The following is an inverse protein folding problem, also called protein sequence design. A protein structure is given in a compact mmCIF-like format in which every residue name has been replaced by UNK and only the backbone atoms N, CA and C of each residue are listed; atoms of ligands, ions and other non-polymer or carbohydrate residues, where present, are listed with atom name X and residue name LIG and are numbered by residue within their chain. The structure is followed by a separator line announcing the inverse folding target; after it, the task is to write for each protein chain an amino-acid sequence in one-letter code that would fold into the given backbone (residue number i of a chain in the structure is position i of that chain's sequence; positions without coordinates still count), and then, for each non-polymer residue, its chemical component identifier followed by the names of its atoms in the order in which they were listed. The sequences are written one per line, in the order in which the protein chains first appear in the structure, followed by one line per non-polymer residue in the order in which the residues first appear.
data_IF_801157811619
#
_entry.id   IF_801157811619
#
_cell.length_a   1.000
_cell.length_b   1.000
_cell.length_c   1.000
_cell.angle_alpha   90.00
_cell.angle_beta   90.00
_cell.angle_gamma   90.00
#
_symmetry.space_group_name_H-M   'P 1'
#
loop_
_entity.id
_entity.type
_entity.pdbx_description
1 polymer ?
#
# COMPACT_ATOMS: atom_id res chain seq x y z
N UNK A 1 -27.01 -0.29 -20.08
CA UNK A 1 -26.98 0.72 -20.69
C UNK A 1 -27.07 1.69 -20.00
N UNK A 2 -27.42 2.30 -18.80
CA UNK A 2 -27.18 3.41 -18.36
C UNK A 2 -25.76 4.08 -17.73
N UNK A 3 -24.89 3.16 -17.78
CA UNK A 3 -23.53 2.54 -17.13
C UNK A 3 -22.92 3.22 -18.29
N UNK A 4 -23.32 2.20 -19.02
CA UNK A 4 -22.28 2.52 -20.48
C UNK A 4 -22.20 4.24 -21.26
N UNK A 5 -23.39 4.58 -20.91
CA UNK A 5 -24.06 5.90 -21.59
C UNK A 5 -23.61 7.09 -20.58
N UNK A 6 -23.27 6.44 -19.33
CA UNK A 6 -22.17 7.57 -18.29
C UNK A 6 -20.92 7.83 -18.73
N UNK A 7 -19.95 6.47 -19.20
CA UNK A 7 -18.86 6.44 -19.96
C UNK A 7 -18.01 5.66 -18.44
N UNK A 8 -18.64 4.84 -18.15
CA UNK A 8 -18.20 3.33 -17.81
C UNK A 8 -17.54 2.47 -18.90
N UNK A 9 -16.21 2.38 -18.76
CA UNK A 9 -15.36 1.70 -19.92
C UNK A 9 -15.77 -0.16 -19.59
N UNK A 10 -15.89 -0.31 -18.17
CA UNK A 10 -16.42 -2.25 -17.98
C UNK A 10 -17.97 -2.00 -17.58
N UNK A 11 -18.76 -1.47 -17.78
CA UNK A 11 -20.31 -1.04 -17.92
C UNK A 11 -20.91 -2.34 -17.48
N UNK A 12 -20.93 -3.82 -18.06
CA UNK A 12 -21.37 -4.70 -17.69
C UNK A 12 -20.93 -5.54 -16.45
N UNK A 13 -19.68 -5.82 -16.46
CA UNK A 13 -18.98 -5.96 -15.31
C UNK A 13 -19.51 -5.22 -13.89
N UNK A 14 -19.09 -3.93 -14.10
CA UNK A 14 -19.71 -3.02 -12.72
C UNK A 14 -21.54 -3.58 -12.79
N UNK A 15 -22.05 -3.92 -13.69
CA UNK A 15 -23.90 -3.93 -13.00
C UNK A 15 -23.86 -5.45 -13.25
N UNK A 16 -22.97 -6.14 -13.04
CA UNK A 16 -23.12 -7.71 -12.58
C UNK A 16 -22.53 -7.16 -11.32
N UNK A 17 -21.77 -6.65 -10.64
CA UNK A 17 -21.14 -6.05 -9.54
C UNK A 17 -22.75 -5.93 -8.67
N UNK A 18 -22.59 -4.59 -9.13
CA UNK A 18 -23.99 -3.47 -8.63
C UNK A 18 -24.96 -4.63 -8.50
N UNK A 19 -25.38 -5.33 -9.26
CA UNK A 19 -26.69 -6.32 -9.03
C UNK A 19 -26.65 -7.45 -7.80
N UNK A 20 -25.15 -7.98 -7.97
CA UNK A 20 -24.59 -8.74 -6.60
C UNK A 20 -24.95 -8.07 -5.09
N UNK A 21 -24.50 -6.94 -5.03
CA UNK A 21 -24.39 -6.08 -4.18
C UNK A 21 -25.47 -5.74 -3.50
N UNK A 22 -26.41 -5.31 -4.50
CA UNK A 22 -27.90 -4.90 -4.24
C UNK A 22 -28.37 -6.15 -3.32
N UNK A 23 -29.21 -5.45 -1.85
CA UNK A 23 -30.25 -6.26 -1.64
C UNK A 23 -31.80 -6.19 -1.95
N UNK A 24 -32.12 -4.79 -2.61
CA UNK A 24 -33.21 -4.76 -3.39
C UNK A 24 -33.02 -4.45 -4.42
N UNK A 25 -34.24 -4.03 -4.98
CA UNK A 25 -34.44 -2.76 -6.68
C UNK A 25 -34.00 -1.80 -6.41
N UNK A 26 -34.43 -1.13 -5.32
CA UNK A 26 -34.19 0.33 -4.69
C UNK A 26 -32.73 0.55 -4.51
N UNK A 27 -32.33 -0.11 -4.23
CA UNK A 27 -30.90 0.05 -3.63
C UNK A 27 -30.01 0.05 -4.62
N UNK A 28 -30.34 -0.99 -6.15
CA UNK A 28 -29.55 -1.01 -7.20
C UNK A 28 -29.65 0.45 -8.11
N UNK A 29 -31.28 0.63 -7.93
CA UNK A 29 -31.06 1.99 -8.75
C UNK A 29 -30.04 3.25 -8.04
N UNK A 30 -30.37 3.07 -7.24
CA UNK A 30 -29.21 4.07 -6.25
C UNK A 30 -28.24 4.24 -6.06
N UNK A 31 -27.57 2.39 -6.30
CA UNK A 31 -25.79 2.62 -6.34
C UNK A 31 -25.69 2.70 -7.88
N UNK A 32 -26.75 2.71 -8.97
CA UNK A 32 -26.21 3.04 -10.26
C UNK A 32 -26.56 4.37 -10.22
N UNK A 33 -27.01 4.96 -9.56
CA UNK A 33 -26.86 6.63 -9.80
C UNK A 33 -25.41 7.33 -8.97
N UNK A 34 -25.38 6.51 -7.92
CA UNK A 34 -24.15 7.20 -7.27
C UNK A 34 -22.83 6.66 -8.56
N UNK A 35 -23.08 5.71 -8.83
CA UNK A 35 -21.68 4.99 -10.03
C UNK A 35 -22.27 6.50 -11.11
N UNK A 36 -23.05 6.46 -11.78
CA UNK A 36 -23.51 7.27 -12.92
C UNK A 36 -22.91 8.88 -12.37
N UNK A 37 -22.94 9.30 -11.22
CA UNK A 37 -22.74 10.61 -10.65
C UNK A 37 -20.72 10.61 -10.15
N UNK A 38 -19.90 9.46 -10.43
CA UNK A 38 -18.93 9.53 -11.18
C UNK A 38 -18.16 8.85 -9.26
N UNK A 39 -18.94 8.08 -8.58
CA UNK A 39 -18.42 7.92 -7.36
C UNK A 39 -17.85 6.41 -7.87
N UNK A 40 -16.18 5.93 -7.50
CA UNK A 40 -15.63 4.75 -7.12
C UNK A 40 -16.51 3.43 -7.38
N UNK A 41 -16.93 2.59 -7.99
CA UNK A 41 -17.33 1.16 -8.35
C UNK A 41 -17.10 0.56 -6.45
N UNK A 42 -16.14 0.75 -6.22
CA UNK A 42 -15.88 0.13 -4.42
C UNK A 42 -16.42 0.72 -3.48
N UNK A 43 -16.78 1.93 -3.58
CA UNK A 43 -17.44 2.71 -2.73
C UNK A 43 -18.80 3.01 -2.81
N UNK A 44 -19.49 2.62 -4.02
CA UNK A 44 -20.80 2.12 -3.81
C UNK A 44 -20.80 0.38 -3.59
N UNK A 45 -20.25 -0.43 -3.90
CA UNK A 45 -20.38 -1.89 -3.73
C UNK A 45 -20.31 -2.03 -2.23
N UNK A 46 -18.93 -1.29 -1.67
CA UNK A 46 -18.68 -0.99 0.12
C UNK A 46 -17.50 -1.90 0.07
N UNK A 47 -16.96 -2.49 -1.23
CA UNK A 47 -15.79 -2.75 -1.03
C UNK A 47 -15.21 -3.31 -2.17
N UNK A 48 -13.49 -3.69 -1.94
CA UNK A 48 -12.92 -4.10 -3.02
C UNK A 48 -12.10 -5.64 -3.22
N UNK A 49 -11.73 -6.19 -4.27
CA UNK A 49 -11.29 -7.13 -4.07
C UNK A 49 -9.58 -7.05 -4.05
N UNK A 50 -8.94 -7.05 -3.42
CA UNK A 50 -7.14 -6.99 -3.25
C UNK A 50 -6.31 -8.22 -2.86
N UNK A 51 -5.75 -8.93 -3.13
CA UNK A 51 -4.77 -9.92 -3.30
C UNK A 51 -5.89 -11.58 -3.09
N UNK A 52 -7.02 -11.21 -3.42
CA UNK A 52 -7.78 -12.72 -3.50
C UNK A 52 -8.89 -12.24 -1.84
N UNK A 53 -8.83 -11.42 -1.16
CA UNK A 53 -9.63 -10.48 -0.37
C UNK A 53 -10.41 -9.55 -0.45
N UNK A 54 -11.70 -9.85 -0.20
CA UNK A 54 -12.57 -8.89 -0.20
C UNK A 54 -12.10 -7.68 1.04
N UNK A 55 -11.69 -6.27 1.20
CA UNK A 55 -11.46 -5.54 1.97
C UNK A 55 -12.63 -4.44 1.69
N UNK A 56 -13.28 -4.19 2.59
CA UNK A 56 -14.46 -3.18 2.96
C UNK A 56 -13.85 -1.83 2.55
N UNK A 57 -14.76 -1.09 1.84
CA UNK A 57 -14.35 0.31 1.46
C UNK A 57 -15.21 1.20 2.00
N UNK A 58 -14.99 2.10 3.00
CA UNK A 58 -15.58 3.72 2.78
C UNK A 58 -15.85 4.52 2.50
N UNK A 59 -16.87 5.02 1.85
CA UNK A 59 -16.82 6.68 1.05
C UNK A 59 -15.41 7.52 1.58
N UNK A 60 -15.14 7.99 0.88
CA UNK A 60 -13.88 8.97 0.76
C UNK A 60 -12.77 8.16 1.18
N UNK A 61 -12.19 6.65 1.35
CA UNK A 61 -11.06 5.94 1.37
C UNK A 61 -10.67 5.86 0.24
N UNK A 62 -9.56 5.78 -0.07
CA UNK A 62 -8.66 5.48 -1.23
C UNK A 62 -8.96 4.27 -1.23
N UNK A 63 -9.39 3.27 -3.09
CA UNK A 63 -9.64 2.49 -2.96
C UNK A 63 -8.07 1.77 -3.59
N UNK A 64 -7.73 0.38 -3.46
CA UNK A 64 -6.59 0.16 -3.16
C UNK A 64 -6.49 -0.54 -4.52
N UNK A 65 -4.92 -0.41 -5.03
CA UNK A 65 -5.38 -0.33 -6.77
C UNK A 65 -4.56 -1.99 -6.97
N UNK A 66 -4.94 -2.18 -8.07
CA UNK A 66 -4.79 -3.56 -8.45
C UNK A 66 -2.99 -3.90 -9.22
N UNK A 67 -2.59 -2.73 -9.22
CA UNK A 67 -0.77 -3.04 -9.41
C UNK A 67 -0.23 -2.64 -8.16
N UNK A 68 -1.28 -2.29 -6.96
CA UNK A 68 -0.76 -2.33 -5.16
C UNK A 68 -0.19 -4.08 -4.81
N UNK A 69 -1.19 -4.60 -5.48
CA UNK A 69 -0.74 -6.00 -4.90
C UNK A 69 0.46 -6.40 -5.33
N UNK A 70 1.68 -6.21 -6.14
CA UNK A 70 2.87 -6.53 -6.26
C UNK A 70 3.30 -5.85 -4.85
N UNK A 71 3.38 -4.26 -4.67
CA UNK A 71 4.11 -4.53 -3.19
C UNK A 71 3.42 -4.85 -2.00
N UNK A 72 2.01 -5.40 -1.96
CA UNK A 72 1.93 -6.41 -1.08
C UNK A 72 2.58 -8.01 -0.82
N UNK A 73 2.68 -8.70 -2.13
CA UNK A 73 3.04 -10.04 -2.62
C UNK A 73 4.19 -9.37 -2.45
N UNK A 74 5.37 -8.67 -2.58
CA UNK A 74 6.81 -7.88 -2.05
C UNK A 74 7.26 -8.60 -0.50
N UNK A 75 5.82 -7.34 -0.32
CA UNK A 75 5.94 -7.62 1.22
C UNK A 75 6.02 -8.96 1.85
N UNK A 76 4.83 -9.73 1.67
CA UNK A 76 4.66 -10.81 2.48
C UNK A 76 6.17 -12.08 2.18
N UNK A 77 6.86 -11.70 0.66
CA UNK A 77 8.12 -12.53 0.25
C UNK A 77 9.01 -12.01 1.13
N UNK A 78 9.31 -11.22 1.80
CA UNK A 78 9.55 -10.71 3.07
C UNK A 78 9.80 -11.10 4.29
N UNK A 79 8.57 -10.81 4.73
CA UNK A 79 8.26 -10.99 6.11
C UNK A 79 8.73 -12.81 6.60
N UNK A 80 9.41 -13.01 7.98
CA UNK A 80 9.73 -13.82 7.82
C UNK A 80 8.25 -14.34 9.42
N UNK A 81 8.28 -15.57 9.52
CA UNK A 81 6.96 -15.85 10.22
C UNK A 81 7.57 -15.00 12.13
N UNK A 82 6.03 -14.95 12.29
CA UNK A 82 6.39 -13.92 13.68
C UNK A 82 6.90 -12.84 13.95
N UNK A 83 7.14 -12.13 12.04
CA UNK A 83 7.74 -10.66 12.30
C UNK A 83 6.89 -9.62 12.73
N UNK A 84 7.68 -8.50 12.96
CA UNK A 84 6.67 -7.22 13.21
C UNK A 84 6.65 -6.18 12.01
N UNK A 85 5.23 -6.17 11.06
CA UNK A 85 5.05 -5.63 10.18
C UNK A 85 4.07 -4.61 10.46
N UNK A 86 4.91 -2.94 9.77
CA UNK A 86 4.18 -1.86 9.50
C UNK A 86 3.74 -1.51 8.19
N UNK A 87 2.08 -1.10 8.17
CA UNK A 87 1.53 -0.90 7.08
C UNK A 87 1.53 1.13 7.48
N UNK A 88 1.74 1.79 6.41
CA UNK A 88 2.04 3.30 6.77
C UNK A 88 1.31 3.97 5.60
N UNK A 89 0.38 4.76 5.86
CA UNK A 89 -0.44 5.53 4.80
C UNK A 89 -1.04 4.23 4.27
N UNK A 90 -1.99 3.82 5.35
CA UNK A 90 -2.35 2.05 4.99
C UNK A 90 -3.65 2.19 4.65
N UNK A 91 -4.67 3.41 4.68
CA UNK A 91 -6.15 3.60 3.92
C UNK A 91 -7.00 2.99 4.44
N UNK A 92 -7.39 1.84 3.65
CA UNK A 92 -8.43 0.50 4.15
C UNK A 92 -7.63 -0.34 4.74
N UNK A 93 -6.30 -0.34 4.91
CA UNK A 93 -5.36 -1.41 5.71
C UNK A 93 -5.43 -2.92 4.82
N UNK A 94 -5.72 -2.83 3.55
CA UNK A 94 -5.91 -3.75 2.18
C UNK A 94 -4.42 -4.20 1.64
N UNK A 95 -3.06 -3.40 2.49
CA UNK A 95 -1.89 -4.25 2.43
C UNK A 95 -1.34 -5.05 3.15
N UNK A 96 -1.58 -3.91 4.80
CA UNK A 96 -1.27 -5.51 5.84
C UNK A 96 -2.38 -6.59 5.84
N UNK A 97 -3.61 -6.54 5.92
CA UNK A 97 -4.38 -7.62 5.32
C UNK A 97 -3.88 -8.47 4.83
N UNK A 98 -3.36 -8.33 3.38
CA UNK A 98 -2.51 -9.12 2.81
C UNK A 98 -1.46 -9.84 2.72
N UNK A 99 -0.81 -9.12 3.55
CA UNK A 99 0.77 -9.87 4.07
C UNK A 99 0.26 -10.77 5.24
N UNK A 100 -0.74 -10.30 6.33
CA UNK A 100 -1.12 -11.36 6.97
C UNK A 100 -2.02 -12.27 6.61
N UNK A 101 -2.73 -12.17 5.86
CA UNK A 101 -3.23 -13.63 5.25
C UNK A 101 -2.14 -14.53 4.73
N UNK A 102 -0.72 -13.60 3.63
CA UNK A 102 0.31 -14.98 3.23
C UNK A 102 0.57 -15.39 4.59
N UNK A 103 1.31 -14.14 5.41
CA UNK A 103 2.02 -15.04 6.53
C UNK A 103 1.18 -14.51 7.73
N UNK A 104 0.16 -15.79 8.37
CA UNK A 104 0.02 -15.88 9.72
C UNK A 104 0.85 -15.89 11.19
N UNK A 105 0.55 -15.33 11.82
CA UNK A 105 0.83 -15.20 13.15
C UNK A 105 2.19 -13.83 13.14
N UNK A 106 2.11 -12.99 12.02
CA UNK A 106 2.73 -11.33 12.23
C UNK A 106 2.19 -10.79 13.23
N UNK A 107 2.91 -9.63 14.38
CA UNK A 107 2.36 -8.72 14.91
C UNK A 107 2.67 -7.45 13.77
N UNK A 108 1.32 -7.03 13.43
CA UNK A 108 0.46 -5.78 12.69
C UNK A 108 0.05 -4.82 13.07
N UNK A 109 0.70 -3.71 13.23
CA UNK A 109 0.46 -2.12 12.66
C UNK A 109 0.36 -1.54 11.34
N UNK A 110 -0.46 -0.39 11.28
CA UNK A 110 -0.93 0.07 10.43
C UNK A 110 -1.29 1.42 10.80
N UNK A 111 -0.79 2.37 10.31
CA UNK A 111 -1.18 3.65 10.45
C UNK A 111 -1.54 4.68 9.33
N UNK A 112 -2.39 5.75 9.36
CA UNK A 112 -2.88 6.43 8.66
C UNK A 112 -3.24 7.80 9.25
N UNK A 113 -3.31 8.79 8.33
CA UNK A 113 -3.63 10.39 8.93
C UNK A 113 -5.06 10.79 8.98
N UNK A 114 -5.48 10.03 7.92
CA UNK A 114 -6.67 10.16 7.85
C UNK A 114 -7.98 9.54 8.82
N UNK A 115 -8.32 9.88 9.69
CA UNK A 115 -9.73 9.39 10.42
C UNK A 115 -10.74 8.61 9.52
N UNK A 116 -10.81 8.84 8.52
CA UNK A 116 -12.13 7.80 7.59
C UNK A 116 -10.99 6.51 7.31
N UNK A 117 -9.91 6.71 6.70
CA UNK A 117 -8.92 5.89 6.53
C UNK A 117 -8.73 4.34 7.84
N UNK A 118 -8.48 5.44 8.99
CA UNK A 118 -8.05 4.44 10.34
C UNK A 118 -9.46 3.84 10.32
N UNK A 119 -10.39 4.31 10.73
CA UNK A 119 -11.70 3.91 10.75
C UNK A 119 -11.97 2.20 10.10
N UNK A 120 -11.86 2.67 8.72
CA UNK A 120 -12.03 1.69 7.62
C UNK A 120 -10.86 0.45 7.57
N UNK A 121 -9.64 0.94 7.79
CA UNK A 121 -8.60 -0.51 8.71
C UNK A 121 -8.62 -0.67 9.92
N UNK A 122 -9.20 -0.51 10.64
CA UNK A 122 -9.64 -0.92 11.55
C UNK A 122 -11.02 -1.89 11.51
N UNK A 123 -11.82 -1.57 11.05
CA UNK A 123 -12.99 -2.69 10.42
C UNK A 123 -12.09 -4.05 9.86
N UNK A 124 -11.01 -3.80 8.64
CA UNK A 124 -10.29 -4.57 8.01
C UNK A 124 -9.42 -5.32 8.99
N UNK A 125 -8.81 -4.86 9.87
CA UNK A 125 -7.72 -5.29 10.29
C UNK A 125 -8.80 -6.36 11.53
N UNK A 126 -9.31 -5.81 12.27
CA UNK A 126 -9.88 -6.43 13.33
C UNK A 126 -9.87 -8.07 13.59
N UNK A 127 -10.19 -8.53 12.52
CA UNK A 127 -10.36 -10.31 12.53
C UNK A 127 -8.61 -10.93 12.66
N UNK A 128 -7.80 -10.16 12.76
CA UNK A 128 -6.58 -10.45 12.48
C UNK A 128 -5.68 -10.29 13.84
N UNK A 129 -5.88 -9.37 14.38
CA UNK A 129 -5.72 -8.59 15.84
C UNK A 129 -4.84 -7.45 15.11
N UNK A 130 -5.24 -6.76 14.16
CA UNK A 130 -3.86 -5.81 13.78
C UNK A 130 -4.36 -4.34 14.19
N UNK A 131 -3.19 -3.72 14.82
CA UNK A 131 -3.65 -2.70 15.80
C UNK A 131 -3.18 -0.88 14.68
N UNK A 132 -4.28 -0.24 14.45
CA UNK A 132 -4.06 0.71 13.85
C UNK A 132 -4.14 2.13 14.63
N UNK A 133 -2.82 2.81 14.20
CA UNK A 133 -3.17 3.97 14.77
C UNK A 133 -3.42 5.31 13.97
N UNK A 134 -3.89 6.41 14.46
CA UNK A 134 -4.30 7.53 14.08
C UNK A 134 -3.00 8.69 14.24
N UNK A 135 -2.68 9.10 13.47
CA UNK A 135 -1.71 10.03 13.38
C UNK A 135 -0.93 10.22 12.43
N UNK A 136 0.24 11.23 11.99
CA UNK A 136 0.91 11.67 10.86
C UNK A 136 2.35 10.30 10.59
N UNK A 137 2.15 9.54 10.22
CA UNK A 137 3.72 8.48 9.63
C UNK A 137 3.84 7.55 10.89
N UNK A 138 4.99 7.90 11.55
CA UNK A 138 5.39 6.54 12.39
C UNK A 138 5.32 7.56 13.96
N UNK A 139 5.14 8.47 14.14
CA UNK A 139 4.73 9.67 15.52
C UNK A 139 3.50 8.82 15.89
N UNK A 140 2.57 8.47 15.52
CA UNK A 140 1.40 7.69 16.63
C UNK A 140 1.87 6.53 16.91
N UNK A 141 3.02 5.84 16.52
CA UNK A 141 3.44 4.52 16.96
C UNK A 141 4.12 4.22 18.17
N UNK A 142 4.18 3.27 19.10
CA UNK A 142 4.49 2.71 20.49
C UNK A 142 6.09 2.78 20.49
N UNK A 143 6.87 3.69 21.10
CA UNK A 143 8.27 3.46 20.85
C UNK A 143 8.75 2.27 20.93
N UNK A 144 7.99 1.05 21.95
CA UNK A 144 8.54 0.07 22.18
C UNK A 144 8.73 -0.75 20.36
N UNK A 145 8.65 -0.65 19.53
CA UNK A 145 8.38 -0.75 18.34
C UNK A 145 9.73 -0.52 17.22
N UNK A 146 10.41 0.25 17.98
CA UNK A 146 12.13 1.02 17.72
C UNK A 146 12.61 -0.41 17.48
N UNK A 147 13.73 -0.05 16.54
CA UNK A 147 14.63 -1.32 16.11
C UNK A 147 13.81 -2.93 16.12
N UNK A 148 12.64 -2.76 15.68
CA UNK A 148 11.65 -4.17 15.81
C UNK A 148 11.13 -4.32 14.91
N UNK A 149 10.76 -3.63 13.83
CA UNK A 149 10.31 -3.25 12.54
C UNK A 149 10.76 -4.50 11.33
N UNK A 150 10.35 -5.69 10.83
CA UNK A 150 11.10 -6.11 10.40
C UNK A 150 10.62 -6.20 8.63
N UNK A 151 9.65 -5.52 8.48
CA UNK A 151 9.06 -4.87 7.23
C UNK A 151 7.74 -3.70 7.64
N UNK A 152 8.60 -2.94 6.91
CA UNK A 152 7.26 -1.40 6.65
C UNK A 152 7.34 -0.95 5.17
N UNK A 153 6.01 -1.00 4.96
CA UNK A 153 5.05 -1.03 3.92
C UNK A 153 4.67 0.36 3.86
N UNK A 154 4.91 1.10 2.76
CA UNK A 154 4.20 2.16 2.51
C UNK A 154 3.72 2.73 1.34
N UNK A 155 2.94 2.62 0.70
CA UNK A 155 2.12 3.32 -0.34
C UNK A 155 1.51 4.47 0.24
N UNK A 156 3.03 5.23 -0.16
CA UNK A 156 2.84 7.30 0.63
C UNK A 156 2.11 7.62 -0.77
N UNK A 157 1.87 8.43 -0.30
CA UNK A 157 1.12 9.68 -1.84
C UNK A 157 2.31 10.06 -2.52
N UNK A 158 2.40 9.92 -3.65
CA UNK A 158 3.54 10.02 -4.98
C UNK A 158 3.00 10.62 -5.88
N UNK A 159 2.16 11.11 -6.56
CA UNK A 159 1.17 12.21 -7.45
C UNK A 159 2.27 13.49 -7.27
N UNK A 160 2.99 14.09 -8.09
CA UNK A 160 3.16 15.44 -8.30
C UNK A 160 1.80 16.36 -8.10
N UNK A 161 2.27 17.57 -6.83
CA UNK A 161 0.54 18.22 -6.90
C UNK A 161 0.87 18.70 -8.14
N UNK A 162 1.52 19.42 -9.27
CA UNK A 162 1.43 20.06 -10.44
C UNK A 162 0.74 19.02 -11.39
N UNK A 163 0.25 17.36 -10.91
CA UNK A 163 -0.02 16.79 -11.87
C UNK A 163 -1.67 15.69 -11.60
N UNK A 164 -1.76 16.14 -10.16
CA UNK A 164 -3.27 15.76 -9.47
C UNK A 164 -4.36 16.27 -10.48
N UNK A 165 -4.13 17.59 -10.70
CA UNK A 165 -5.45 17.73 -12.19
C UNK A 165 -5.60 16.76 -13.36
N UNK A 166 -4.58 16.17 -13.68
CA UNK A 166 -4.36 15.08 -14.88
C UNK A 166 -5.07 13.99 -14.39
N UNK A 167 -5.10 13.13 -13.14
CA UNK A 167 -5.47 12.15 -12.48
C UNK A 167 -6.97 11.95 -13.28
N UNK A 168 -7.46 10.93 -13.49
CA UNK A 168 -9.11 10.65 -14.01
C UNK A 168 -9.51 11.21 -12.78
N UNK A 169 -10.89 11.84 -13.66
CA UNK A 169 -11.91 12.92 -12.90
C UNK A 169 -12.30 11.91 -11.67
N UNK A 170 -12.69 10.58 -11.49
CA UNK A 170 -13.08 9.64 -10.05
C UNK A 170 -12.27 9.74 -9.17
N UNK A 171 -10.91 9.52 -9.13
CA UNK A 171 -9.99 10.27 -8.21
C UNK A 171 -9.78 11.30 -7.85
N UNK A 172 -9.93 12.40 -8.72
CA UNK A 172 -9.99 13.69 -8.38
C UNK A 172 -10.83 14.32 -7.57
N UNK A 173 -12.06 13.41 -7.40
CA UNK A 173 -13.16 14.43 -7.08
C UNK A 173 -14.29 13.56 -5.94
N UNK A 174 -13.29 12.24 -5.79
CA UNK A 174 -13.97 11.20 -4.64
C UNK A 174 -13.00 10.38 -3.65
N UNK A 175 -11.60 10.80 -4.14
CA UNK A 175 -10.33 10.33 -3.03
C UNK A 175 -10.02 11.29 -2.50
N UNK A 176 -9.16 11.34 -1.29
CA UNK A 176 -8.81 12.51 -0.42
C UNK A 176 -7.64 12.86 -0.90
N UNK A 177 -7.45 14.11 -1.22
CA UNK A 177 -5.91 15.01 -1.86
C UNK A 177 -5.04 14.17 -1.19
N UNK A 178 -5.09 14.21 0.04
CA UNK A 178 -4.01 13.46 1.17
C UNK A 178 -3.69 12.66 0.76
N UNK A 179 -4.11 11.28 -0.13
CA UNK A 179 -3.74 10.11 -0.63
C UNK A 179 -3.15 10.18 -1.35
N UNK A 180 -3.47 11.18 -2.28
CA UNK A 180 -2.56 11.48 -3.68
C UNK A 180 -1.63 12.26 -4.10
N UNK A 181 -1.19 13.58 -3.06
CA UNK A 181 -0.64 14.89 -3.13
C UNK A 181 0.46 14.25 -2.62
N UNK A 182 1.91 13.91 -3.28
CA UNK A 182 3.60 13.44 -2.57
C UNK A 182 4.14 14.92 -3.04
N UNK A 183 3.59 16.01 -3.05
CA UNK A 183 4.06 16.90 -3.22
C UNK A 183 4.94 17.64 -4.27
N UNK A 184 6.09 18.39 -4.28
CA UNK A 184 6.24 19.10 -5.55
C UNK A 184 6.59 18.00 -6.45
N UNK A 185 7.50 16.69 -6.66
CA UNK A 185 7.89 15.58 -7.39
C UNK A 185 7.82 14.22 -6.93
N UNK A 186 5.86 14.27 -5.78
CA UNK A 186 5.66 13.31 -6.04
C UNK A 186 6.73 12.60 -4.67
N UNK A 187 8.00 13.03 -4.11
CA UNK A 187 8.71 12.13 -3.40
C UNK A 187 8.41 12.80 -2.18
N UNK A 188 7.93 13.33 -1.47
CA UNK A 188 8.28 14.38 -0.58
C UNK A 188 8.15 13.53 0.86
N UNK A 189 6.65 12.82 0.87
CA UNK A 189 6.29 11.74 2.06
C UNK A 189 7.23 10.47 1.66
N UNK A 190 7.79 10.22 0.85
CA UNK A 190 8.71 8.88 1.17
C UNK A 190 9.81 9.27 1.69
N UNK A 191 10.72 10.97 1.67
CA UNK A 191 11.84 11.26 2.10
C UNK A 191 11.49 11.23 3.42
N UNK A 192 10.08 11.83 4.20
CA UNK A 192 10.23 12.08 5.54
C UNK A 192 9.80 10.35 6.44
N UNK A 193 9.00 9.04 5.21
CA UNK A 193 9.57 7.80 5.79
C UNK A 193 10.81 7.43 5.99
N UNK A 194 11.87 7.66 4.88
CA UNK A 194 12.78 7.43 4.60
C UNK A 194 13.93 7.23 5.22
N UNK A 195 13.82 8.71 6.04
CA UNK A 195 14.42 9.66 6.96
C UNK A 195 14.53 8.60 8.50
N UNK A 196 13.52 8.55 8.61
CA UNK A 196 13.02 8.03 9.99
C UNK A 196 13.02 5.96 10.12
N UNK A 197 13.07 5.82 9.00
CA UNK A 197 12.72 4.05 8.83
C UNK A 197 14.19 3.58 9.46
N UNK A 198 15.07 3.61 9.67
CA UNK A 198 16.30 3.32 10.24
C UNK A 198 16.12 3.14 11.49
N UNK A 199 15.29 3.92 12.61
CA UNK A 199 15.39 4.09 13.72
C UNK A 199 13.91 3.16 14.16
N UNK A 200 13.38 2.50 13.11
CA UNK A 200 12.05 1.31 13.39
C UNK A 200 12.82 0.30 13.10
N UNK A 201 13.33 0.12 12.07
CA UNK A 201 13.33 -1.41 11.15
C UNK A 201 14.72 -1.87 11.95
N UNK A 202 13.99 -3.17 11.92
CA UNK A 202 14.89 -3.78 12.86
C UNK A 202 16.35 -4.34 11.85
N UNK A 203 17.33 -4.76 12.37
CA UNK A 203 18.51 -5.24 11.76
C UNK A 203 18.38 -6.19 10.54
N UNK A 204 18.65 -5.51 9.12
CA UNK A 204 18.69 -5.84 8.16
C UNK A 204 16.42 -6.28 7.56
N UNK A 205 15.76 -5.53 8.56
CA UNK A 205 14.14 -4.94 7.92
C UNK A 205 14.40 -4.24 6.70
N UNK A 206 13.03 -4.18 6.44
CA UNK A 206 12.87 -3.70 5.10
C UNK A 206 12.18 -2.62 4.73
N UNK A 207 11.85 -1.53 3.88
CA UNK A 207 11.23 -0.52 3.67
C UNK A 207 11.25 -0.69 2.06
N UNK A 208 9.49 -1.16 2.19
CA UNK A 208 9.23 -0.98 0.47
C UNK A 208 7.81 0.16 0.28
N UNK A 209 8.48 0.18 -1.11
CA UNK A 209 7.23 1.68 -1.30
C UNK A 209 6.50 1.28 -3.15
N UNK A 210 5.92 2.00 -2.98
CA UNK A 210 5.48 2.23 -5.11
C UNK A 210 5.83 3.27 -4.88
N UNK A 211 6.03 3.29 -6.51
CA UNK A 211 6.33 4.61 -6.98
C UNK A 211 6.16 4.31 -8.40
N UNK A 212 5.97 5.44 -9.26
CA UNK A 212 6.23 5.71 -10.59
C UNK A 212 7.22 5.17 -11.17
N UNK A 213 7.06 4.57 -12.74
CA UNK A 213 8.49 4.37 -12.92
C UNK A 213 9.52 5.13 -13.15
N UNK A 214 8.86 6.81 -13.53
CA UNK A 214 9.75 7.50 -13.69
C UNK A 214 10.16 8.61 -12.25
N UNK A 215 9.95 7.55 -11.00
CA UNK A 215 10.43 8.08 -9.78
C UNK A 215 11.38 7.23 -9.32
N UNK A 216 11.79 6.18 -10.01
CA UNK A 216 12.23 4.88 -9.34
C UNK A 216 13.81 5.26 -9.00
N UNK A 217 14.74 5.97 -9.62
CA UNK A 217 15.87 6.39 -9.65
C UNK A 217 16.19 7.00 -8.50
N UNK A 218 14.97 8.64 -8.48
CA UNK A 218 15.48 9.20 -6.85
C UNK A 218 14.99 8.73 -5.86
N UNK A 219 13.93 8.04 -5.93
CA UNK A 219 13.70 7.28 -4.99
C UNK A 219 14.43 6.45 -4.12
N UNK A 220 15.30 5.52 -4.97
CA UNK A 220 16.34 4.73 -4.52
C UNK A 220 17.51 5.37 -4.31
N UNK A 221 17.73 6.86 -4.74
CA UNK A 221 18.88 8.04 -4.31
C UNK A 221 18.04 8.62 -2.59
N UNK A 222 16.90 8.79 -2.55
CA UNK A 222 16.58 8.44 -1.29
C UNK A 222 16.59 8.19 -0.16
N UNK A 223 16.19 6.74 0.02
CA UNK A 223 16.33 5.20 0.67
C UNK A 223 18.12 5.14 0.92
N UNK A 224 19.09 5.42 -0.06
CA UNK A 224 20.53 5.06 0.17
C UNK A 224 20.79 6.26 1.41
N UNK A 225 20.29 7.55 0.71
CA UNK A 225 20.72 8.95 1.54
C UNK A 225 20.55 8.85 3.08
N UNK A 226 19.36 7.50 3.21
CA UNK A 226 18.69 7.35 4.60
C UNK A 226 19.43 5.67 5.64
N UNK A 227 20.75 5.59 4.61
CA UNK A 227 21.50 4.29 5.11
C UNK A 227 20.60 3.28 4.30
N UNK A 228 20.02 2.81 3.76
CA UNK A 228 18.99 1.66 3.39
C UNK A 228 20.00 1.74 2.31
N UNK A 229 20.06 -0.12 2.07
CA UNK A 229 20.56 -0.57 0.76
C UNK A 229 19.61 -0.96 -0.04
N UNK A 230 19.49 -0.18 -1.19
CA UNK A 230 18.54 0.24 -2.10
C UNK A 230 18.41 -0.39 -3.36
N UNK A 231 17.04 -0.73 -3.71
CA UNK A 231 17.15 -1.23 -5.14
C UNK A 231 15.68 -1.17 -5.72
N UNK A 232 15.29 -0.72 -7.17
CA UNK A 232 14.03 -1.37 -7.83
C UNK A 232 13.87 -2.71 -7.93
N UNK A 233 12.43 -2.97 -8.05
CA UNK A 233 11.05 -3.89 -8.58
C UNK A 233 10.30 -3.98 -9.23
N UNK A 234 9.83 -4.59 -10.25
CA UNK A 234 8.64 -3.97 -11.37
C UNK A 234 7.98 -5.22 -11.41
N UNK A 235 6.97 -4.98 -12.24
CA UNK A 235 5.84 -6.13 -12.36
C UNK A 235 5.54 -5.65 -13.54
N UNK A 236 5.64 -6.15 -14.97
CA UNK A 236 5.23 -5.78 -16.39
C UNK A 236 3.53 -6.50 -16.36
N UNK A 237 3.31 -7.23 -16.08
CA UNK A 237 1.77 -7.55 -16.36
C UNK A 237 1.25 -6.55 -15.01
N UNK A 238 1.26 -5.92 -13.94
CA UNK A 238 1.00 -4.61 -13.14
C UNK A 238 0.98 -4.11 -13.21
N UNK A 239 2.05 -3.43 -13.96
CA UNK A 239 2.87 -1.74 -14.54
C UNK A 239 3.12 -1.44 -13.48
N UNK A 240 3.36 -2.07 -12.16
CA UNK A 240 3.85 -1.62 -11.19
C UNK A 240 5.39 -1.69 -10.91
N UNK A 241 5.91 -0.45 -10.43
CA UNK A 241 7.62 -0.50 -10.05
C UNK A 241 7.38 -0.12 -8.63
N UNK A 242 8.20 -0.58 -7.48
CA UNK A 242 8.63 -0.33 -6.32
C UNK A 242 9.96 -0.41 -5.96
N UNK A 243 10.18 0.70 -4.91
CA UNK A 243 11.54 0.39 -4.58
C UNK A 243 11.39 -0.42 -2.87
N UNK A 244 12.97 -1.04 -2.82
CA UNK A 244 13.28 -1.82 -1.58
C UNK A 244 14.13 -1.50 -0.93
N UNK A 245 13.97 -1.08 -0.02
CA UNK A 245 15.83 -0.70 1.07
C UNK A 245 15.80 -1.65 2.07
N UNK A 246 17.01 -1.90 2.51
CA UNK A 246 17.17 -2.65 3.39
C UNK A 246 18.01 -2.02 4.77
N UNK A 247 17.74 -2.21 5.48
CA UNK A 247 18.94 -1.88 6.99
C UNK A 247 19.82 -3.07 7.00
N UNK A 248 20.91 -2.19 7.85
CA UNK A 248 22.00 -3.31 7.38
C UNK A 248 21.80 -4.31 8.68
N UNK A 249 22.61 -5.79 8.26
CA UNK A 249 22.21 -6.92 8.99
C UNK A 249 22.84 -6.75 10.11
N UNK A 250 22.81 -7.29 11.56
CA UNK A 250 23.23 -7.28 12.77
C UNK A 250 24.72 -7.76 12.15
N UNK A 251 25.63 -6.73 13.18
CA UNK A 251 26.90 -6.96 12.62
C UNK A 251 28.02 -8.36 13.73
N UNK A 252 27.67 -9.37 13.13
CA UNK A 252 28.38 -10.70 13.67
C UNK A 252 29.47 -9.83 14.35
N UNK A 253 29.40 -10.01 15.65
CA UNK A 253 31.04 -9.71 16.22
C UNK A 253 32.17 -9.88 15.47
N UNK A 254 32.97 -8.97 14.53
CA UNK A 254 33.86 -9.33 13.76
C UNK A 254 35.91 -9.97 14.47
N UNK A 255 35.33 -11.20 14.23
CA UNK A 255 37.13 -11.46 13.68
C UNK A 255 37.48 -10.53 12.86
N UNK A 256 38.31 -10.05 12.54
CA UNK A 256 39.39 -9.38 11.47
C UNK A 256 38.99 -9.98 10.01
N UNK A 257 38.82 -9.78 8.49
CA UNK A 257 38.68 -9.77 7.44
C UNK A 257 37.58 -10.50 6.40
N UNK A 258 37.79 -9.48 5.55
CA UNK A 258 36.94 -10.05 4.24
C UNK A 258 36.08 -9.42 3.77
N UNK A 259 36.50 -8.43 2.89
CA UNK A 259 35.56 -7.58 2.05
C UNK A 259 35.04 -8.02 0.87
N UNK A 260 33.65 -8.28 0.81
CA UNK A 260 32.87 -9.00 -0.60
C UNK A 260 32.08 -8.02 -0.79
N UNK A 261 32.07 -7.11 -2.09
CA UNK A 261 31.25 -6.75 -2.68
C UNK A 261 29.78 -7.19 -3.36
N UNK A 262 29.56 -7.62 -2.58
CA UNK A 262 28.05 -8.85 -3.05
C UNK A 262 26.50 -8.09 -3.64
N UNK A 263 26.50 -8.14 -5.33
CA UNK A 263 25.51 -7.45 -5.70
C UNK A 263 23.85 -8.30 -5.00
N UNK A 264 23.19 -7.46 -4.53
CA UNK A 264 21.70 -8.35 -3.84
C UNK A 264 21.14 -8.59 -4.89
N UNK A 265 21.01 -10.35 -4.83
CA UNK A 265 20.09 -10.68 -5.51
C UNK A 265 18.57 -10.84 -4.59
N UNK A 266 17.49 -10.18 -5.26
CA UNK A 266 16.33 -10.65 -4.96
C UNK A 266 15.35 -12.06 -5.22
N UNK A 267 14.90 -12.67 -4.51
CA UNK A 267 14.47 -13.84 -4.79
C UNK A 267 13.38 -13.72 -5.73
N UNK A 268 13.24 -14.82 -6.25
CA UNK A 268 12.10 -14.37 -7.49
C UNK A 268 10.94 -14.94 -7.08
N UNK A 269 9.37 -14.39 -7.21
CA UNK A 269 8.13 -15.10 -6.47
C UNK A 269 8.28 -16.67 -7.23
N UNK A 270 7.98 -17.42 -6.59
CA UNK A 270 7.34 -18.98 -7.13
C UNK A 270 6.45 -18.72 -8.46
N UNK A 271 6.66 -19.58 -9.22
CA UNK A 271 5.84 -19.36 -10.35
C UNK A 271 4.59 -20.23 -10.24
N UNK A 272 3.49 -19.41 -10.05
CA UNK A 272 1.95 -19.99 -10.18
C UNK A 272 1.74 -21.40 -10.81
N UNK A 273 1.36 -22.73 -9.41
CA UNK A 273 0.83 -23.56 -10.59
C UNK A 273 -0.34 -23.66 -11.02
N UNK A 274 -0.50 -23.66 -12.28
CA UNK A 274 -1.42 -23.49 -13.13
C UNK A 274 -2.23 -24.74 -12.50
#
# INVERSE_FOLDING_TARGET
MRLRAAGCVFAEEEARLLIAAALAPADLEAMVERRIEGLPLEQVIGWAEFCGLRIAIEPGVFVPRHRTEFLAKRAAALTPPGAVVLDLCCGSGAIGAAVAAAVPGIELHAADIDPAAVRCARRNLAAIGGHVHHGDLLAPLPTTLRGRVDVLVANVPYVPTGEIGLLPREARLHEPAIALDGGTDGLEVLRRVAADAPLWLAPGGYLLSEVSEAQADPAVAILRASGLAAGVATDEELEATIVIGRSAPPTKGTGPGGGGSGRLRYPRPPRGVG
#
